data_IF_409476279829
#
_entry.id   IF_409476279829
#
_cell.length_a   1.000
_cell.length_b   1.000
_cell.length_c   1.000
_cell.angle_alpha   90.00
_cell.angle_beta   90.00
_cell.angle_gamma   90.00
#
_symmetry.space_group_name_H-M   'P 1'
#
loop_
_entity.id
_entity.type
_entity.pdbx_description
1 polymer ?
#
# COMPACT_ATOMS: atom_id res chain seq x y z
N UNK A 1 -22.96 10.09 -26.40
CA UNK A 1 -23.00 9.93 -25.23
C UNK A 1 -23.25 11.55 -24.39
N UNK A 2 -24.53 11.81 -24.22
CA UNK A 2 -25.80 12.95 -23.99
C UNK A 2 -24.42 13.70 -22.67
N UNK A 3 -23.92 14.61 -22.84
CA UNK A 3 -23.76 15.47 -21.51
C UNK A 3 -24.78 15.47 -20.46
N UNK A 4 -24.99 15.04 -19.56
CA UNK A 4 -26.09 15.19 -18.44
C UNK A 4 -25.16 16.16 -17.90
N UNK A 5 -25.68 17.86 -17.83
CA UNK A 5 -25.32 19.20 -17.47
C UNK A 5 -26.05 18.67 -16.25
N UNK A 6 -25.22 18.31 -15.17
CA UNK A 6 -25.75 18.01 -13.58
C UNK A 6 -25.47 19.50 -13.22
N UNK A 7 -26.30 20.91 -13.44
CA UNK A 7 -26.02 21.79 -12.47
C UNK A 7 -26.53 21.74 -11.09
N UNK A 8 -25.40 21.45 -10.22
CA UNK A 8 -25.36 21.20 -8.86
C UNK A 8 -26.57 22.48 -8.25
N UNK A 9 -27.42 22.38 -8.29
CA UNK A 9 -28.28 22.86 -7.50
C UNK A 9 -28.41 22.67 -5.80
N UNK A 10 -27.49 24.31 -5.22
CA UNK A 10 -27.41 23.90 -3.85
C UNK A 10 -28.58 24.54 -2.85
N UNK A 11 -29.33 23.78 -2.10
CA UNK A 11 -30.53 24.45 -1.48
C UNK A 11 -29.67 25.74 -0.23
N UNK A 12 -30.24 26.63 -0.67
CA UNK A 12 -29.91 27.45 0.75
C UNK A 12 -29.34 27.25 2.11
N UNK A 13 -29.62 26.43 3.01
CA UNK A 13 -29.28 25.94 3.89
C UNK A 13 -28.20 25.49 3.89
N UNK A 14 -27.67 24.49 2.78
CA UNK A 14 -26.45 23.67 2.87
C UNK A 14 -25.50 24.21 2.57
N UNK A 15 -25.59 25.82 1.50
CA UNK A 15 -24.56 26.76 1.18
C UNK A 15 -23.28 26.73 2.10
N UNK A 16 -23.55 27.60 3.25
CA UNK A 16 -22.41 27.55 4.04
C UNK A 16 -21.93 26.05 4.60
N UNK A 17 -22.28 25.22 4.48
CA UNK A 17 -21.59 24.14 4.79
C UNK A 17 -21.00 23.71 3.79
N UNK A 18 -21.22 23.92 2.49
CA UNK A 18 -20.43 23.82 0.97
C UNK A 18 -19.28 25.10 0.85
N UNK A 19 -20.00 26.18 1.30
CA UNK A 19 -18.27 27.33 1.31
C UNK A 19 -17.26 27.00 2.28
N UNK A 20 -17.69 26.18 3.64
CA UNK A 20 -16.57 25.85 4.45
C UNK A 20 -16.19 24.63 4.07
N UNK A 21 -16.82 23.55 3.22
CA UNK A 21 -15.76 22.24 2.44
C UNK A 21 -15.39 22.92 1.40
N UNK A 22 -15.71 23.60 0.39
CA UNK A 22 -14.92 24.88 -0.79
C UNK A 22 -13.31 24.95 0.55
N UNK A 23 -13.61 25.99 1.26
CA UNK A 23 -12.61 26.77 1.57
C UNK A 23 -11.39 25.92 2.04
N UNK A 24 -12.00 24.55 3.04
CA UNK A 24 -10.72 23.97 3.74
C UNK A 24 -10.31 22.39 2.78
N UNK A 25 -11.27 22.36 1.91
CA UNK A 25 -11.07 21.22 0.57
C UNK A 25 -10.64 19.98 0.87
N UNK A 26 -11.13 19.31 1.85
CA UNK A 26 -10.45 18.00 2.56
C UNK A 26 -10.68 16.89 1.60
N UNK A 27 -9.78 16.11 1.25
CA UNK A 27 -9.32 14.80 0.19
C UNK A 27 -10.95 13.57 0.43
N UNK A 28 -10.31 13.50 1.77
CA UNK A 28 -11.18 12.93 2.58
C UNK A 28 -12.44 13.19 3.53
N UNK A 29 -13.36 13.11 3.88
CA UNK A 29 -14.10 13.71 5.17
C UNK A 29 -14.98 12.64 6.24
N UNK A 30 -14.83 12.80 7.32
CA UNK A 30 -15.34 11.71 8.42
C UNK A 30 -17.15 12.54 8.75
N UNK A 31 -17.50 11.21 9.39
CA UNK A 31 -19.19 12.31 9.80
C UNK A 31 -18.76 13.35 10.87
N UNK A 32 -17.37 12.75 11.65
CA UNK A 32 -17.58 14.10 12.59
C UNK A 32 -16.98 15.59 12.59
N UNK A 33 -15.87 15.23 11.34
CA UNK A 33 -15.98 16.54 10.68
C UNK A 33 -16.87 17.02 9.79
N UNK A 34 -18.05 16.44 9.05
CA UNK A 34 -18.93 17.00 8.41
C UNK A 34 -19.60 17.63 9.41
N UNK A 35 -20.06 16.94 10.46
CA UNK A 35 -21.01 17.59 11.94
C UNK A 35 -20.17 19.03 12.48
N UNK A 36 -19.10 18.68 12.62
CA UNK A 36 -17.90 19.84 12.79
C UNK A 36 -18.28 21.38 11.75
N UNK A 37 -18.25 21.07 10.31
CA UNK A 37 -18.53 22.26 9.66
C UNK A 37 -19.92 22.17 9.54
N UNK A 38 -20.91 21.97 9.90
CA UNK A 38 -22.33 21.97 9.65
C UNK A 38 -22.26 22.96 11.24
N UNK A 39 -22.29 22.16 11.87
CA UNK A 39 -22.13 23.41 13.36
C UNK A 39 -21.71 24.47 13.46
N UNK A 40 -20.47 24.87 13.22
CA UNK A 40 -19.89 25.91 12.45
C UNK A 40 -20.51 26.69 11.98
N UNK A 41 -21.25 26.45 10.83
CA UNK A 41 -21.94 26.91 9.61
C UNK A 41 -23.57 27.23 10.11
N UNK A 42 -23.95 26.95 11.67
CA UNK A 42 -25.04 26.91 11.85
C UNK A 42 -26.37 26.06 11.96
N UNK A 43 -25.83 25.09 10.56
CA UNK A 43 -26.62 23.90 10.49
C UNK A 43 -27.36 23.35 11.58
N UNK A 44 -28.65 23.31 11.79
CA UNK A 44 -28.97 22.80 12.96
C UNK A 44 -30.07 21.34 11.92
N UNK A 45 -29.38 20.13 11.09
CA UNK A 45 -29.97 19.29 10.79
C UNK A 45 -28.90 18.53 11.42
N UNK A 46 -29.70 17.23 11.57
CA UNK A 46 -28.59 15.51 11.78
C UNK A 46 -27.16 15.69 10.61
N UNK A 47 -26.04 15.56 10.86
CA UNK A 47 -25.19 14.56 10.54
C UNK A 47 -25.52 13.45 9.21
N UNK A 48 -26.07 13.22 9.30
CA UNK A 48 -26.54 11.77 8.42
C UNK A 48 -27.43 12.69 6.94
N UNK A 49 -28.19 13.31 7.40
CA UNK A 49 -29.47 14.32 6.31
C UNK A 49 -28.69 15.03 5.52
N UNK A 50 -27.36 16.13 6.04
CA UNK A 50 -26.59 16.55 5.30
C UNK A 50 -25.75 16.05 4.41
N UNK A 51 -24.89 15.08 4.96
CA UNK A 51 -24.21 13.61 4.12
C UNK A 51 -24.99 13.26 3.17
N UNK A 52 -26.22 12.66 3.22
CA UNK A 52 -26.94 11.80 1.97
C UNK A 52 -27.43 13.01 1.30
N UNK A 53 -27.64 14.56 1.64
CA UNK A 53 -28.52 15.44 0.80
C UNK A 53 -26.92 15.95 -0.46
N UNK A 54 -25.65 16.06 0.42
CA UNK A 54 -24.35 16.02 -0.23
C UNK A 54 -24.06 15.11 -1.07
N UNK A 55 -23.88 14.20 -0.73
CA UNK A 55 -23.97 13.39 -1.94
C UNK A 55 -25.04 12.96 -3.33
N UNK A 56 -26.28 13.11 -3.24
CA UNK A 56 -27.05 13.14 -3.84
C UNK A 56 -26.86 14.68 -4.99
N UNK A 57 -26.40 15.44 -4.55
CA UNK A 57 -26.04 16.31 -5.27
C UNK A 57 -24.79 16.73 -5.97
N UNK A 58 -24.03 15.82 -5.73
CA UNK A 58 -22.60 15.21 -5.96
C UNK A 58 -21.29 15.72 -5.85
N UNK A 59 -21.39 16.35 -4.73
CA UNK A 59 -20.67 17.29 -3.40
C UNK A 59 -19.61 16.24 -2.45
N UNK A 60 -19.70 14.71 -2.57
CA UNK A 60 -19.65 13.46 -1.25
C UNK A 60 -19.83 12.57 -2.36
N UNK A 61 -18.39 12.01 -2.91
CA UNK A 61 -18.72 10.63 -3.15
C UNK A 61 -18.52 9.33 -1.76
N UNK A 62 -18.71 8.42 -2.09
CA UNK A 62 -18.77 6.94 -1.19
C UNK A 62 -17.41 6.62 -1.75
N UNK A 63 -16.37 6.46 -0.46
CA UNK A 63 -15.06 5.42 -0.31
C UNK A 63 -15.69 3.72 0.00
N UNK A 64 -14.83 3.39 -0.06
CA UNK A 64 -15.29 1.61 0.41
C UNK A 64 -15.42 1.72 1.42
N UNK A 65 -14.90 2.96 2.47
CA UNK A 65 -15.36 2.70 3.86
C UNK A 65 -16.53 3.40 4.19
N UNK A 66 -17.46 2.87 5.52
CA UNK A 66 -18.62 3.21 5.36
C UNK A 66 -18.17 4.57 6.65
N UNK A 67 -19.11 5.75 6.40
CA UNK A 67 -18.83 7.04 7.04
C UNK A 67 -17.67 7.90 6.78
N UNK A 68 -16.88 7.30 5.48
CA UNK A 68 -15.97 8.26 5.00
C UNK A 68 -16.47 8.52 3.19
N UNK A 69 -16.20 9.75 2.97
CA UNK A 69 -16.41 10.52 1.92
C UNK A 69 -15.69 10.96 1.58
N UNK A 70 -15.40 11.19 -0.09
CA UNK A 70 -14.76 11.99 -1.01
C UNK A 70 -15.01 13.12 -1.05
N UNK A 71 -14.63 14.35 -1.11
CA UNK A 71 -15.15 15.96 -1.41
C UNK A 71 -14.89 15.75 -2.46
N UNK A 72 -15.91 16.31 -3.12
CA UNK A 72 -15.68 16.72 -4.93
C UNK A 72 -15.99 18.54 -4.87
N UNK A 73 -15.08 19.03 -5.20
CA UNK A 73 -15.25 20.45 -5.06
C UNK A 73 -16.18 20.99 -6.25
N UNK A 74 -16.40 21.81 -6.38
CA UNK A 74 -17.79 22.31 -7.42
C UNK A 74 -16.26 22.45 -8.94
N UNK A 75 -15.09 22.51 -9.25
CA UNK A 75 -14.21 22.60 -10.11
C UNK A 75 -14.01 21.86 -10.82
N UNK A 76 -14.38 20.74 -10.11
CA UNK A 76 -14.35 19.06 -10.49
C UNK A 76 -15.69 17.84 -10.47
N UNK A 77 -16.65 19.07 -10.52
CA UNK A 77 -18.35 18.71 -10.78
C UNK A 77 -18.24 17.53 -11.76
N UNK A 78 -18.67 16.37 -11.07
CA UNK A 78 -18.92 15.01 -11.71
C UNK A 78 -19.28 13.80 -10.94
N UNK A 79 -19.73 13.08 -11.22
CA UNK A 79 -19.45 11.61 -10.56
C UNK A 79 -18.33 10.98 -10.41
N UNK A 80 -17.56 11.66 -11.06
CA UNK A 80 -15.80 11.02 -10.71
C UNK A 80 -15.02 11.39 -9.74
N UNK A 81 -14.44 10.46 -8.80
CA UNK A 81 -13.72 10.60 -8.15
C UNK A 81 -12.29 11.41 -8.71
N UNK A 82 -11.63 11.78 -7.90
CA UNK A 82 -10.04 12.52 -8.01
C UNK A 82 -8.87 11.45 -8.90
N UNK A 83 -9.67 10.04 -8.97
CA UNK A 83 -9.15 9.10 -9.38
C UNK A 83 -7.80 8.72 -8.64
N UNK A 84 -7.54 9.05 -6.98
CA UNK A 84 -6.51 8.79 -6.09
C UNK A 84 -6.43 7.10 -6.08
N UNK A 85 -5.14 6.68 -6.70
CA UNK A 85 -5.36 5.21 -5.98
C UNK A 85 -5.60 4.76 -4.40
N UNK A 86 -4.93 5.52 -3.76
CA UNK A 86 -4.37 4.98 -2.25
C UNK A 86 -5.85 5.81 -1.86
N UNK A 87 -7.04 5.79 -1.94
CA UNK A 87 -8.07 6.62 -1.59
C UNK A 87 -8.54 5.31 -0.42
N UNK A 88 -8.70 4.42 -0.88
CA UNK A 88 -9.05 3.32 -0.34
C UNK A 88 -8.78 3.01 1.05
N UNK A 89 -7.09 2.99 0.89
CA UNK A 89 -5.89 3.03 2.40
C UNK A 89 -6.32 4.60 3.31
N UNK A 90 -6.20 5.48 2.31
CA UNK A 90 -6.39 6.58 2.76
C UNK A 90 -8.00 6.71 4.03
N UNK A 91 -8.82 6.11 3.39
CA UNK A 91 -9.94 6.06 4.26
C UNK A 91 -10.27 4.84 5.29
N UNK A 92 -9.27 3.98 5.10
CA UNK A 92 -9.40 3.08 6.11
C UNK A 92 -8.75 3.54 7.00
N UNK A 93 -7.44 4.36 7.06
CA UNK A 93 -6.45 5.05 7.99
C UNK A 93 -7.83 5.99 8.82
N UNK A 94 -8.04 6.85 8.29
CA UNK A 94 -9.05 7.51 8.74
C UNK A 94 -9.90 7.06 9.66
N UNK A 95 -10.71 5.86 9.19
CA UNK A 95 -11.61 5.11 10.08
C UNK A 95 -11.62 3.92 11.27
N UNK A 96 -9.84 3.83 10.72
CA UNK A 96 -9.03 3.09 12.51
C UNK A 96 -7.97 3.37 12.78
N UNK A 97 -7.88 4.87 12.99
CA UNK A 97 -6.60 5.48 13.95
C UNK A 97 -5.70 4.54 14.67
N UNK A 98 -6.14 3.06 15.14
CA UNK A 98 -5.14 2.58 15.98
C UNK A 98 -4.95 1.37 15.18
N UNK A 99 -4.93 1.62 13.69
CA UNK A 99 -4.45 0.13 13.14
C UNK A 99 -2.96 0.34 12.49
N UNK A 100 -2.44 0.32 12.73
CA UNK A 100 -0.87 0.73 12.35
C UNK A 100 -0.61 -0.56 11.00
N UNK A 101 -0.37 -0.03 9.80
CA UNK A 101 -0.20 -0.32 8.38
C UNK A 101 0.95 0.16 7.69
N UNK A 102 1.64 -0.30 6.81
CA UNK A 102 2.36 0.45 5.57
C UNK A 102 1.59 -0.03 4.28
N UNK A 103 2.00 0.69 3.27
CA UNK A 103 2.14 0.76 1.75
C UNK A 103 2.84 -0.58 1.40
N UNK A 104 2.98 -1.93 0.72
CA UNK A 104 4.35 -2.62 1.05
C UNK A 104 4.00 -3.20 -0.85
N UNK A 105 5.17 -4.28 -1.40
CA UNK A 105 5.52 -4.72 -2.67
C UNK A 105 4.89 -4.07 -3.86
N UNK A 106 4.74 -3.89 -4.77
CA UNK A 106 4.19 -2.99 -5.52
C UNK A 106 3.83 -1.98 -5.70
N UNK A 107 2.80 -1.86 -4.53
CA UNK A 107 2.01 -0.42 -4.54
C UNK A 107 3.10 0.34 -3.27
N UNK A 108 3.88 0.20 -2.75
CA UNK A 108 5.22 0.79 -1.95
C UNK A 108 6.40 1.38 -3.37
N UNK A 109 6.46 0.41 -4.35
CA UNK A 109 7.36 0.25 -4.89
C UNK A 109 6.86 1.33 -6.24
N UNK A 110 5.83 1.74 -6.75
CA UNK A 110 4.69 2.68 -7.15
C UNK A 110 4.65 4.03 -5.99
N UNK A 111 4.18 4.10 -5.23
CA UNK A 111 4.16 4.99 -4.07
C UNK A 111 5.59 5.76 -3.67
N UNK A 112 6.78 4.86 -3.83
CA UNK A 112 8.33 5.54 -3.65
C UNK A 112 8.61 5.85 -5.25
N UNK A 113 8.42 5.84 -6.12
CA UNK A 113 8.52 6.49 -8.04
C UNK A 113 8.85 5.13 -8.33
N UNK A 114 9.31 3.94 -7.67
CA UNK A 114 10.16 2.66 -8.24
C UNK A 114 9.50 1.16 -8.98
N UNK A 115 8.15 2.11 -9.60
CA UNK A 115 6.95 1.68 -10.43
C UNK A 115 6.14 2.33 -11.10
N UNK A 116 6.33 1.97 -12.34
CA UNK A 116 4.92 2.66 -13.13
C UNK A 116 3.62 2.35 -12.74
N UNK A 117 3.40 1.46 -12.61
CA UNK A 117 2.03 0.72 -12.52
C UNK A 117 1.41 0.77 -11.31
N UNK A 118 0.14 1.34 -10.55
CA UNK A 118 -0.23 0.67 -9.72
C UNK A 118 -0.78 -0.23 -9.62
N UNK A 119 -0.78 -1.41 -8.88
CA UNK A 119 -1.31 -2.59 -8.88
C UNK A 119 -2.46 -2.73 -9.12
N UNK A 120 -4.18 -3.29 -9.27
CA UNK A 120 -5.24 -3.32 -9.16
C UNK A 120 -5.94 -3.51 -7.70
N UNK A 121 -5.11 -3.56 -6.89
CA UNK A 121 -5.77 -4.20 -5.19
C UNK A 121 -4.61 -3.38 -4.74
N UNK A 122 -4.65 -2.07 -3.79
CA UNK A 122 -3.56 -1.69 -2.85
C UNK A 122 -2.94 -2.79 -1.92
N UNK A 123 -2.26 -3.04 -1.96
CA UNK A 123 -0.99 -4.17 -1.32
C UNK A 123 -0.40 -3.26 0.13
N UNK A 124 -1.12 -4.09 1.40
CA UNK A 124 -0.98 -2.85 2.64
C UNK A 124 -0.15 -3.90 3.76
N UNK A 125 0.74 -4.08 4.31
CA UNK A 125 1.19 -4.74 5.12
C UNK A 125 0.62 -3.91 6.84
N UNK A 126 -0.10 -5.08 7.75
CA UNK A 126 -0.40 -4.84 9.12
C UNK A 126 0.67 -5.17 9.62
N UNK A 127 1.27 -4.42 11.02
CA UNK A 127 2.16 -4.93 11.70
C UNK A 127 1.32 -6.40 12.68
N UNK A 128 -0.16 -6.47 12.91
CA UNK A 128 -0.76 -7.51 13.37
C UNK A 128 -2.02 -7.71 12.11
N UNK A 129 -2.45 -8.76 12.67
CA UNK A 129 -3.46 -9.21 11.80
C UNK A 129 -4.92 -8.32 11.89
N UNK A 130 -5.49 -7.26 11.45
CA UNK A 130 -6.20 -6.51 11.46
C UNK A 130 -8.26 -7.71 12.03
N UNK A 131 -8.45 -6.92 12.68
CA UNK A 131 -9.87 -7.12 13.79
C UNK A 131 -10.46 -7.09 13.28
N UNK A 132 -10.52 -5.55 12.10
CA UNK A 132 -11.87 -5.21 11.36
C UNK A 132 -11.55 -5.73 10.00
N UNK A 133 -12.50 -4.98 9.59
CA UNK A 133 -12.82 -5.50 7.88
C UNK A 133 -12.26 -4.82 6.94
N UNK A 134 -11.19 -5.20 6.32
CA UNK A 134 -10.74 -4.76 5.02
C UNK A 134 -11.37 -4.64 3.81
N UNK A 135 -11.61 -3.46 2.94
CA UNK A 135 -11.66 -2.88 2.03
C UNK A 135 -11.59 -4.06 1.10
N UNK A 136 -12.12 -4.72 -0.21
CA UNK A 136 -11.96 -5.72 -0.77
C UNK A 136 -11.34 -5.02 -1.96
N UNK A 137 -10.97 -3.48 -1.69
CA UNK A 137 -9.63 -2.87 -2.78
C UNK A 137 -8.59 -2.88 -1.99
N UNK A 138 -8.50 -3.56 -0.90
CA UNK A 138 -7.29 -3.94 -0.44
C UNK A 138 -6.53 -5.00 -0.52
N UNK A 139 -5.56 -5.67 -0.41
CA UNK A 139 -4.92 -6.77 0.03
C UNK A 139 -3.68 -6.81 0.90
N UNK A 140 -5.07 -7.25 2.18
CA UNK A 140 -3.62 -7.14 3.41
C UNK A 140 -2.55 -8.00 3.15
N UNK A 141 -1.69 -7.69 3.93
CA UNK A 141 -0.44 -8.89 4.34
C UNK A 141 -0.27 -8.87 5.75
N UNK A 142 0.55 -9.40 6.52
CA UNK A 142 1.16 -9.15 8.25
C UNK A 142 2.57 -8.88 7.27
N UNK A 143 3.18 -7.98 8.23
CA UNK A 143 4.70 -7.77 8.21
C UNK A 143 4.69 -6.63 9.20
N UNK A 144 5.54 -6.63 10.24
CA UNK A 144 6.00 -5.38 10.76
C UNK A 144 7.84 -5.16 10.32
N UNK A 145 7.66 -4.15 10.12
CA UNK A 145 9.50 -3.60 9.59
C UNK A 145 10.15 -3.30 11.06
N UNK A 146 11.28 -3.53 10.89
CA UNK A 146 12.07 -3.59 12.42
C UNK A 146 13.02 -1.99 12.05
N UNK A 147 13.32 -1.60 10.61
CA UNK A 147 13.41 -0.33 10.44
C UNK A 147 12.71 0.82 10.13
N UNK A 148 11.50 0.30 11.05
CA UNK A 148 10.25 1.74 10.61
C UNK A 148 9.56 1.64 9.00
N UNK A 149 8.98 2.47 8.69
CA UNK A 149 8.36 3.05 7.68
C UNK A 149 8.79 4.12 7.28
N UNK A 150 8.60 4.72 6.11
CA UNK A 150 8.38 6.36 5.42
C UNK A 150 7.11 6.40 5.08
N UNK A 151 7.02 8.38 5.44
CA UNK A 151 5.76 8.62 4.39
C UNK A 151 5.69 8.78 3.07
N UNK A 152 5.11 8.03 2.11
CA UNK A 152 4.73 8.00 0.69
C UNK A 152 3.45 8.72 0.14
N UNK A 153 3.15 9.73 -0.07
CA UNK A 153 1.71 10.01 -1.00
C UNK A 153 1.12 10.24 0.02
N UNK A 154 1.48 10.48 1.09
CA UNK A 154 0.22 10.72 2.54
C UNK A 154 0.33 9.13 3.29
N UNK A 155 1.00 8.32 2.98
CA UNK A 155 0.45 7.33 3.74
C UNK A 155 1.80 6.61 4.12
N UNK A 156 1.75 6.06 4.95
CA UNK A 156 2.88 4.95 5.39
C UNK A 156 3.14 4.12 4.54
N UNK A 157 4.91 4.00 4.65
CA UNK A 157 4.81 3.13 3.57
C UNK A 157 6.77 2.37 3.50
N UNK A 158 6.42 0.82 3.30
CA UNK A 158 8.12 0.14 3.53
C UNK A 158 8.79 0.90 2.84
N UNK A 159 10.17 0.69 3.57
CA UNK A 159 11.32 1.04 2.79
C UNK A 159 12.23 -0.17 1.57
N UNK A 160 12.59 0.24 0.77
CA UNK A 160 13.31 -1.04 -0.65
C UNK A 160 13.14 -2.01 0.22
N UNK A 161 14.49 -1.76 1.83
CA UNK A 161 15.00 -3.18 2.16
C UNK A 161 13.74 -4.16 2.56
N UNK A 162 12.65 -3.29 3.27
CA UNK A 162 11.43 -3.90 3.94
C UNK A 162 10.41 -4.53 3.13
N UNK A 163 10.43 -4.43 1.42
CA UNK A 163 9.63 -4.49 0.76
C UNK A 163 10.21 -6.31 0.56
N UNK A 164 12.04 -6.23 0.40
CA UNK A 164 12.53 -6.94 0.06
C UNK A 164 12.30 -8.30 1.02
N UNK A 165 12.51 -7.92 2.04
CA UNK A 165 12.47 -8.68 3.40
C UNK A 165 11.36 -9.71 3.70
N UNK A 166 10.10 -8.67 3.27
CA UNK A 166 8.68 -9.03 3.16
C UNK A 166 8.33 -9.99 2.37
N UNK A 167 9.02 -9.90 0.92
CA UNK A 167 8.99 -10.72 0.19
C UNK A 167 9.49 -12.12 0.42
N UNK A 168 10.51 -11.92 1.05
CA UNK A 168 11.65 -13.14 1.49
C UNK A 168 10.85 -14.02 2.46
N UNK A 169 10.02 -13.01 3.60
CA UNK A 169 9.37 -13.71 4.47
C UNK A 169 7.87 -14.17 4.22
N UNK A 170 7.30 -13.76 3.24
CA UNK A 170 6.16 -14.60 2.52
C UNK A 170 6.28 -14.33 1.04
N UNK A 171 6.94 -15.07 0.39
CA UNK A 171 6.64 -15.18 -0.80
C UNK A 171 5.36 -15.50 -1.76
N UNK A 172 4.49 -16.22 -1.01
CA UNK A 172 2.82 -16.30 -1.60
C UNK A 172 2.40 -14.68 -1.40
N UNK A 173 2.79 -14.05 -1.05
CA UNK A 173 1.95 -12.37 -0.59
C UNK A 173 2.28 -11.81 -2.22
N UNK A 174 3.13 -12.32 -3.03
CA UNK A 174 3.88 -11.57 -4.30
C UNK A 174 2.43 -12.23 -4.93
N UNK A 175 1.51 -11.44 -5.72
CA UNK A 175 0.80 -12.66 -6.30
C UNK A 175 1.55 -13.04 -8.04
N UNK A 176 1.82 -12.42 -8.03
CA UNK A 176 2.52 -12.85 -9.91
C UNK A 176 3.60 -12.01 -10.04
N UNK A 177 5.06 -12.92 -9.15
CA UNK A 177 6.36 -12.98 -9.72
C UNK A 177 7.02 -12.75 -11.02
N UNK A 178 6.51 -13.09 -12.35
CA UNK A 178 6.98 -12.70 -13.35
C UNK A 178 6.30 -10.45 -13.50
N UNK A 179 5.25 -10.15 -12.84
CA UNK A 179 4.88 -8.67 -13.20
C UNK A 179 6.34 -8.49 -11.73
N UNK A 180 6.68 -8.41 -10.75
CA UNK A 180 7.72 -8.26 -9.95
C UNK A 180 8.99 -7.80 -10.64
N UNK A 181 9.51 -8.25 -12.09
CA UNK A 181 10.43 -8.26 -12.87
C UNK A 181 10.05 -6.58 -13.25
N UNK A 182 9.29 -5.89 -13.23
CA UNK A 182 8.65 -4.74 -13.84
C UNK A 182 9.31 -3.80 -12.77
N UNK A 183 9.72 -4.07 -11.54
CA UNK A 183 10.32 -2.81 -10.67
C UNK A 183 10.78 -3.68 -9.65
N UNK A 184 11.28 -4.21 -9.03
CA UNK A 184 12.08 -5.00 -8.30
C UNK A 184 13.54 -4.75 -8.65
N UNK A 185 13.86 -4.84 -9.54
CA UNK A 185 15.46 -4.17 -10.01
C UNK A 185 15.59 -2.49 -9.39
N UNK A 186 14.32 -1.66 -9.82
CA UNK A 186 14.37 -0.40 -9.06
C UNK A 186 14.46 -0.79 -8.12
N UNK A 187 13.60 -1.11 -7.02
CA UNK A 187 13.76 -1.39 -5.71
C UNK A 187 15.20 -1.71 -5.01
N UNK A 188 16.05 -3.03 -5.80
CA UNK A 188 16.81 -3.35 -5.02
C UNK A 188 18.03 -2.07 -5.57
N UNK A 189 18.14 -2.02 -6.25
CA UNK A 189 18.96 -0.81 -6.79
C UNK A 189 19.16 0.61 -5.16
N UNK A 190 17.52 0.80 -5.21
CA UNK A 190 17.86 1.78 -3.71
C UNK A 190 18.09 1.06 -2.40
N UNK A 191 18.56 -0.08 -2.76
CA UNK A 191 18.88 -1.14 -1.14
C UNK A 191 20.01 -0.05 -0.15
N UNK A 192 20.77 0.05 0.47
CA UNK A 192 21.56 0.03 1.42
C UNK A 192 21.68 -1.23 2.15
N UNK A 193 23.24 -1.67 2.33
CA UNK A 193 23.85 -2.47 3.11
C UNK A 193 23.63 -2.93 4.74
N UNK A 194 23.27 -1.66 5.69
CA UNK A 194 23.21 -1.47 6.84
C UNK A 194 21.63 -1.70 7.00
N UNK A 195 20.36 -0.66 6.33
CA UNK A 195 18.90 -1.00 6.56
C UNK A 195 18.56 -2.44 5.96
N UNK A 196 19.47 -3.20 4.85
CA UNK A 196 19.07 -4.64 5.27
C UNK A 196 19.59 -5.31 5.83
N UNK A 197 20.58 -5.19 6.51
CA UNK A 197 20.83 -6.37 7.75
C UNK A 197 20.08 -5.81 8.89
N UNK A 198 19.75 -4.59 9.45
CA UNK A 198 19.47 -4.24 10.38
C UNK A 198 17.27 -4.47 10.24
N UNK A 199 16.82 -4.65 9.21
CA UNK A 199 16.04 -5.51 8.75
C UNK A 199 15.69 -6.88 8.60
N UNK A 200 16.88 -7.32 8.59
CA UNK A 200 16.81 -8.50 8.74
C UNK A 200 17.40 -9.50 9.94
N UNK A 201 18.10 -8.47 11.40
CA UNK A 201 18.30 -8.49 12.28
C UNK A 201 17.04 -9.23 13.14
N UNK A 202 16.79 -10.65 14.15
CA UNK A 202 15.99 -11.52 14.79
C UNK A 202 14.98 -11.77 13.80
N UNK A 203 15.25 -12.16 12.65
CA UNK A 203 14.25 -13.10 11.86
C UNK A 203 14.47 -14.03 11.33
N UNK A 204 13.35 -15.23 11.34
CA UNK A 204 14.55 -16.60 11.35
C UNK A 204 15.21 -16.78 9.69
N UNK A 205 15.97 -17.97 10.14
CA UNK A 205 17.07 -18.42 9.11
C UNK A 205 16.22 -18.73 7.69
N UNK A 206 14.99 -18.95 7.54
CA UNK A 206 14.54 -19.05 6.00
C UNK A 206 14.05 -17.63 5.24
N UNK A 207 14.07 -16.24 6.42
CA UNK A 207 13.92 -15.02 5.58
C UNK A 207 15.81 -14.44 4.96
N UNK A 208 16.41 -14.88 5.57
CA UNK A 208 17.96 -14.93 5.74
C UNK A 208 18.13 -15.56 4.10
N UNK A 209 17.55 -16.63 4.00
CA UNK A 209 18.41 -17.43 3.04
C UNK A 209 17.47 -17.30 1.72
N UNK A 210 16.14 -16.98 1.66
CA UNK A 210 15.56 -16.49 1.10
C UNK A 210 15.73 -15.17 0.76
N UNK A 211 16.02 -13.84 1.16
CA UNK A 211 16.73 -12.51 0.98
C UNK A 211 17.89 -12.23 0.22
N UNK A 212 19.06 -13.25 0.46
CA UNK A 212 20.32 -13.51 -0.30
C UNK A 212 19.93 -14.65 -1.32
N UNK A 213 19.51 -15.60 -1.47
CA UNK A 213 18.69 -16.14 -2.93
C UNK A 213 18.35 -15.06 -3.74
N UNK A 214 17.06 -14.51 -3.39
CA UNK A 214 16.14 -13.63 -4.13
C UNK A 214 17.25 -12.30 -4.58
N UNK A 215 18.31 -11.75 -4.20
CA UNK A 215 19.11 -10.74 -4.35
C UNK A 215 20.61 -11.01 -5.27
N UNK A 216 21.26 -12.66 -5.30
CA UNK A 216 22.33 -13.19 -5.69
C UNK A 216 22.37 -12.90 -7.13
N UNK A 217 21.57 -11.92 -7.68
CA UNK A 217 22.29 -11.98 -9.55
C UNK A 217 21.84 -10.09 -9.48
N UNK A 218 21.29 -9.74 -9.09
CA UNK A 218 20.59 -8.54 -9.12
C UNK A 218 21.24 -7.26 -8.25
N UNK A 219 21.26 -7.80 -6.61
CA UNK A 219 22.70 -7.34 -5.93
C UNK A 219 23.32 -8.38 -5.28
N UNK A 220 24.65 -8.76 -6.37
CA UNK A 220 25.60 -10.17 -5.47
C UNK A 220 26.29 -9.67 -4.19
N UNK A 221 26.60 -8.19 -4.41
CA UNK A 221 27.25 -7.24 -3.20
C UNK A 221 26.41 -6.94 -1.77
N UNK A 222 25.11 -7.13 -1.81
CA UNK A 222 24.24 -6.93 -0.70
C UNK A 222 24.02 -8.58 -0.24
N UNK A 223 24.03 -9.74 -1.06
CA UNK A 223 24.24 -10.91 -1.15
C UNK A 223 25.32 -11.49 -0.10
N UNK A 224 26.17 -10.74 -0.61
CA UNK A 224 27.53 -11.17 0.10
C UNK A 224 27.68 -10.54 1.58
N UNK A 225 27.42 -9.18 1.70
CA UNK A 225 26.78 -9.08 3.28
C UNK A 225 26.12 -10.00 3.92
N UNK A 226 24.95 -10.26 3.29
CA UNK A 226 24.17 -10.96 4.08
C UNK A 226 24.69 -12.29 4.67
N UNK A 227 25.66 -12.51 3.38
CA UNK A 227 26.74 -14.42 3.68
C UNK A 227 27.78 -14.21 4.73
N UNK A 228 27.89 -13.06 4.97
CA UNK A 228 29.10 -12.43 6.12
C UNK A 228 28.61 -12.80 7.36
N UNK A 229 26.90 -12.25 7.70
CA UNK A 229 26.59 -12.12 8.71
C UNK A 229 25.45 -13.71 9.13
N UNK A 230 25.51 -14.21 8.29
CA UNK A 230 24.58 -15.29 8.29
C UNK A 230 24.86 -16.67 7.11
N UNK A 231 24.89 -17.74 7.67
CA UNK A 231 25.30 -18.95 7.01
C UNK A 231 23.58 -19.92 7.41
N UNK A 232 23.53 -20.57 6.07
CA UNK A 232 22.05 -21.39 6.28
C UNK A 232 22.70 -22.48 6.74
N UNK A 233 21.84 -23.10 7.76
CA UNK A 233 21.76 -24.31 8.63
C UNK A 233 21.48 -25.53 8.22
N UNK A 234 19.84 -25.34 7.29
CA UNK A 234 19.26 -25.95 6.90
C UNK A 234 18.53 -25.60 5.76
N UNK A 235 17.79 -26.40 5.04
CA UNK A 235 17.09 -26.38 3.93
C UNK A 235 15.87 -25.76 3.80
N UNK A 236 15.53 -24.39 2.72
CA UNK A 236 14.48 -23.21 3.11
C UNK A 236 13.61 -23.82 1.83
N UNK A 237 12.66 -23.37 1.65
CA UNK A 237 11.73 -24.01 0.41
C UNK A 237 11.45 -22.31 0.31
N UNK A 238 11.31 -21.97 -0.73
CA UNK A 238 10.78 -20.39 -1.17
C UNK A 238 9.59 -20.93 -2.39
N UNK A 239 8.37 -20.56 -1.78
CA UNK A 239 7.34 -21.19 -2.28
C UNK A 239 6.40 -22.41 -1.54
N UNK A 240 5.36 -22.34 -2.08
CA UNK A 240 4.68 -23.30 -2.00
C UNK A 240 5.03 -25.41 -1.69
N UNK A 241 4.83 -26.15 -0.84
CA UNK A 241 4.78 -27.52 -0.93
C UNK A 241 4.77 -27.88 -1.98
N UNK A 242 6.09 -28.18 -3.30
CA UNK A 242 5.65 -28.38 -4.76
C UNK A 242 7.10 -29.60 -4.64
N UNK A 243 7.58 -30.00 -6.03
CA UNK A 243 8.49 -29.93 -6.40
C UNK A 243 9.63 -29.07 -6.65
N UNK A 244 10.76 -28.96 -6.30
CA UNK A 244 11.60 -27.43 -6.84
C UNK A 244 12.13 -27.16 -8.22
N UNK A 245 11.72 -26.30 -8.57
CA UNK A 245 11.80 -25.95 -9.89
C UNK A 245 13.86 -25.52 -10.09
N UNK A 246 14.34 -25.17 -8.78
CA UNK A 246 15.47 -25.05 -9.20
C UNK A 246 15.71 -25.04 -7.14
N UNK A 247 17.61 -25.86 -7.25
CA UNK A 247 18.12 -25.67 -5.84
C UNK A 247 19.50 -24.91 -5.91
N UNK A 248 19.51 -24.11 -4.81
CA UNK A 248 20.73 -23.18 -4.61
C UNK A 248 21.41 -23.69 -3.58
N UNK A 249 22.63 -23.98 -3.46
CA UNK A 249 23.71 -24.82 -2.22
C UNK A 249 24.01 -23.57 -1.54
N UNK A 250 24.25 -22.71 -2.11
CA UNK A 250 24.94 -21.10 -1.15
C UNK A 250 24.09 -21.26 0.08
N UNK A 251 22.49 -21.17 -0.50
CA UNK A 251 21.41 -20.55 0.50
C UNK A 251 20.66 -21.50 1.03
N UNK A 252 21.25 -22.80 0.34
CA UNK A 252 20.08 -24.03 1.21
C UNK A 252 18.68 -23.29 0.39
N UNK A 253 18.21 -22.61 -0.29
CA UNK A 253 16.94 -22.37 -0.43
C UNK A 253 16.82 -23.70 -2.22
N UNK A 254 15.26 -24.44 -1.73
CA UNK A 254 14.39 -25.25 -2.95
C UNK A 254 13.50 -24.13 -3.01
N UNK A 255 13.61 -23.44 -4.72
CA UNK A 255 12.91 -22.99 -5.08
C UNK A 255 11.50 -23.50 -6.07
N UNK A 256 10.51 -23.39 -5.81
CA UNK A 256 9.15 -23.66 -6.05
C UNK A 256 8.51 -22.79 -6.52
N UNK A 257 8.47 -21.70 -6.90
CA UNK A 257 7.66 -20.29 -7.14
C UNK A 257 8.29 -19.54 -8.00
N UNK A 258 9.17 -19.19 -7.94
CA UNK A 258 9.84 -18.18 -9.04
C UNK A 258 9.43 -18.58 -10.48
N UNK A 259 8.96 -17.58 -11.28
CA UNK A 259 9.07 -18.08 -12.78
C UNK A 259 10.68 -17.64 -13.40
N UNK A 260 11.41 -17.13 -12.51
CA UNK A 260 13.01 -17.05 -13.17
C UNK A 260 13.95 -17.83 -12.27
N UNK A 261 14.64 -17.29 -12.11
CA UNK A 261 16.15 -17.77 -12.03
C UNK A 261 16.96 -16.96 -10.96
N UNK A 262 16.90 -15.97 -9.95
CA UNK A 262 17.15 -14.75 -9.60
C UNK A 262 18.76 -14.77 -9.38
N UNK A 263 19.93 -15.74 -9.62
CA UNK A 263 21.26 -15.51 -10.27
C UNK A 263 21.49 -15.29 -11.37
N UNK A 264 20.53 -15.74 -12.39
CA UNK A 264 20.29 -14.62 -13.88
C UNK A 264 19.97 -13.68 -14.28
N UNK A 265 19.37 -12.83 -13.03
CA UNK A 265 19.11 -11.40 -12.96
C UNK A 265 20.27 -10.70 -13.15
N UNK A 266 20.18 -9.21 -13.61
CA UNK A 266 20.98 -8.36 -13.91
C UNK A 266 20.24 -7.61 -13.39
N UNK A 267 20.78 -6.38 -11.89
CA UNK A 267 20.38 -5.12 -11.93
C UNK A 267 20.67 -3.97 -12.85
N UNK A 268 19.71 -3.22 -13.74
CA UNK A 268 20.18 -2.87 -14.92
C UNK A 268 20.77 -1.22 -13.79
N UNK A 269 21.76 -1.09 -13.69
CA UNK A 269 22.77 -0.01 -13.15
C UNK A 269 22.45 1.33 -13.64
#
# INVERSE_FOLDING_TARGET
MSRVDMTRYLPQWLSPVVEGLELDRPELLTMAELCAIADEAGVKAPGYTIADRLRRLGWLLKTPQRGVWEFVPAESAGPYSTADPLLPAKAFALSHPGCSFALTLQTAAWALGLADRVPARIEVAFEQRPVVKVPREISPSVFESGIGTIEAREVPCLRAESIVVHMAQRPGTVRLWQGALEWLPDVVCEMESEPLLAELAGRPQSVWSRAGYLLSGMRPDLAVEIGRDFEPKSKTRFGPRSNALRNDERWKVSDTLLPFDPRELEAVL
#
